data_IF_953003488049
#
_entry.id   IF_953003488049
#
_cell.length_a   1.000
_cell.length_b   1.000
_cell.length_c   1.000
_cell.angle_alpha   90.00
_cell.angle_beta   90.00
_cell.angle_gamma   90.00
#
_symmetry.space_group_name_H-M   'P 1'
#
loop_
_entity.id
_entity.type
_entity.pdbx_description
1 polymer ?
#
# COMPACT_ATOMS: atom_id res chain seq x y z
N UNK A 1 -1.68 -20.36 -5.72
CA UNK A 1 -1.05 -19.85 -6.69
C UNK A 1 -0.09 -18.61 -6.14
N UNK A 2 0.76 -18.31 -6.46
CA UNK A 2 1.94 -17.42 -6.41
C UNK A 2 1.71 -16.22 -6.60
N UNK A 3 1.73 -15.21 -5.77
CA UNK A 3 1.38 -14.38 -6.55
C UNK A 3 3.07 -13.47 -7.09
N UNK A 4 2.60 -12.33 -8.45
CA UNK A 4 4.05 -11.88 -8.98
C UNK A 4 4.52 -11.39 -7.88
N UNK A 5 5.67 -10.72 -8.15
CA UNK A 5 6.51 -9.85 -7.18
C UNK A 5 6.10 -8.65 -7.20
N UNK A 6 5.26 -8.15 -8.44
CA UNK A 6 4.68 -7.23 -8.88
C UNK A 6 3.18 -7.07 -8.31
N UNK A 7 2.37 -8.09 -8.34
CA UNK A 7 1.14 -7.85 -7.32
C UNK A 7 1.28 -7.93 -6.00
N UNK A 8 2.46 -8.53 -5.60
CA UNK A 8 2.81 -8.37 -3.95
C UNK A 8 2.84 -7.32 -3.65
N UNK A 9 4.00 -6.76 -4.17
CA UNK A 9 4.36 -5.32 -4.08
C UNK A 9 3.54 -4.32 -3.88
N UNK A 10 2.37 -4.29 -5.04
CA UNK A 10 1.38 -3.55 -4.81
C UNK A 10 0.20 -4.19 -4.35
N UNK A 11 -0.12 -4.86 -3.55
CA UNK A 11 -0.77 -5.12 -2.34
C UNK A 11 -0.31 -4.58 -1.31
N UNK A 12 1.09 -4.93 -0.90
CA UNK A 12 1.13 -4.20 -0.12
C UNK A 12 1.04 -3.16 0.38
N UNK A 13 1.59 -2.57 -0.69
CA UNK A 13 1.55 -0.59 -1.03
C UNK A 13 0.41 -0.05 -0.78
N UNK A 14 -0.63 -1.05 -1.16
CA UNK A 14 -2.35 -0.44 -1.50
C UNK A 14 -2.56 -0.79 0.15
N UNK A 15 -2.12 -1.78 1.06
CA UNK A 15 -2.64 -1.80 2.18
C UNK A 15 -2.16 -1.28 2.97
N UNK A 16 -0.88 -0.39 3.07
CA UNK A 16 -0.56 0.85 3.67
C UNK A 16 -1.48 1.98 2.97
N UNK A 17 -1.36 2.28 1.72
CA UNK A 17 -2.19 3.55 1.61
C UNK A 17 -3.35 3.17 2.27
N UNK A 18 -4.51 2.31 2.15
CA UNK A 18 -5.50 1.79 2.91
C UNK A 18 -5.49 2.58 4.20
N UNK A 19 -4.67 1.39 5.14
CA UNK A 19 -4.50 1.87 6.56
C UNK A 19 -4.44 3.53 6.86
N UNK A 20 -3.96 4.43 6.20
CA UNK A 20 -3.54 5.44 5.89
C UNK A 20 -4.91 6.77 5.87
N UNK A 21 -5.88 5.72 4.36
CA UNK A 21 -7.00 6.48 4.41
C UNK A 21 -7.85 6.73 5.18
N UNK A 22 -8.56 5.27 5.74
CA UNK A 22 -9.12 4.70 7.03
C UNK A 22 -8.42 5.54 8.19
N UNK A 23 -7.24 5.48 8.41
CA UNK A 23 -6.91 6.34 9.47
C UNK A 23 -6.99 8.14 9.52
N UNK A 24 -6.86 8.38 8.17
CA UNK A 24 -7.47 10.03 8.28
C UNK A 24 -8.92 10.68 7.91
N UNK A 25 -9.60 9.37 7.89
CA UNK A 25 -11.29 9.72 7.48
C UNK A 25 -11.76 8.86 8.84
N UNK A 26 -11.38 8.08 9.78
CA UNK A 26 -12.29 7.83 10.76
C UNK A 26 -11.37 7.49 12.09
N UNK A 27 -10.49 8.28 11.92
CA UNK A 27 -9.23 8.56 13.26
C UNK A 27 -8.47 7.52 13.66
N UNK A 28 -9.36 6.26 13.41
CA UNK A 28 -8.88 5.30 14.15
C UNK A 28 -8.21 4.26 13.24
N UNK A 29 -6.91 3.38 13.32
CA UNK A 29 -7.22 2.03 12.39
C UNK A 29 -6.45 1.14 13.15
N UNK A 30 -6.42 -0.03 13.34
CA UNK A 30 -5.90 -1.09 14.00
C UNK A 30 -5.58 -1.95 12.64
N UNK A 31 -4.21 -2.64 12.88
CA UNK A 31 -3.77 -3.77 11.86
C UNK A 31 -4.59 -5.23 12.48
N UNK A 32 -5.16 -5.69 10.88
CA UNK A 32 -5.71 -6.92 11.08
C UNK A 32 -4.38 -7.91 12.13
N UNK A 33 -5.21 -9.00 12.86
CA UNK A 33 -4.51 -10.26 13.44
C UNK A 33 -4.09 -11.28 12.57
N UNK A 34 -3.20 -12.04 12.23
CA UNK A 34 -3.07 -12.80 11.23
C UNK A 34 -2.45 -12.06 9.52
N UNK A 35 -2.03 -10.97 9.46
CA UNK A 35 -1.54 -9.98 8.47
C UNK A 35 -1.79 -10.69 6.99
N UNK A 36 -2.18 -10.72 6.29
CA UNK A 36 -1.84 -11.31 4.50
C UNK A 36 -1.73 -9.98 4.03
N UNK A 37 -1.32 -9.82 2.56
CA UNK A 37 -1.35 -8.37 1.59
C UNK A 37 -2.74 -8.65 0.82
N UNK A 38 -3.18 -7.81 1.56
CA UNK A 38 -4.92 -6.91 0.98
C UNK A 38 -6.00 -7.31 1.33
N UNK A 39 -5.43 -7.79 3.11
CA UNK A 39 -6.58 -7.99 4.04
C UNK A 39 -6.93 -7.02 4.20
N UNK A 40 -6.48 -5.60 4.75
CA UNK A 40 -6.63 -4.15 5.04
C UNK A 40 -7.70 -3.98 4.22
N UNK A 41 -7.52 -4.40 3.14
CA UNK A 41 -8.87 -3.61 2.17
C UNK A 41 -10.29 -4.83 2.62
N UNK A 42 -9.94 -6.01 2.36
CA UNK A 42 -11.02 -7.34 2.65
C UNK A 42 -11.73 -6.92 3.82
N UNK A 43 -10.96 -6.65 5.08
CA UNK A 43 -11.29 -6.63 5.87
C UNK A 43 -12.13 -5.36 6.44
N UNK A 44 -11.80 -4.34 6.08
CA UNK A 44 -12.65 -2.96 6.41
C UNK A 44 -13.99 -3.17 5.41
N UNK A 45 -13.77 -3.61 4.13
CA UNK A 45 -14.87 -3.74 3.09
C UNK A 45 -15.81 -4.37 3.76
N UNK A 46 -15.94 -5.37 4.38
CA UNK A 46 -16.42 -6.02 5.08
C UNK A 46 -17.25 -5.91 5.91
N UNK A 47 -16.53 -4.81 6.78
CA UNK A 47 -17.38 -4.14 8.13
C UNK A 47 -17.82 -3.06 7.50
N UNK A 48 -17.68 -2.58 6.63
CA UNK A 48 -18.66 -1.15 6.30
C UNK A 48 -19.36 -1.12 5.00
N UNK A 49 -20.52 -0.87 5.09
CA UNK A 49 -21.48 -1.07 4.40
C UNK A 49 -21.47 0.12 3.52
N UNK A 50 -21.41 1.05 4.44
CA UNK A 50 -21.38 2.97 3.32
C UNK A 50 -20.70 3.10 2.28
N UNK A 51 -21.61 3.40 1.31
CA UNK A 51 -20.89 3.54 -0.13
C UNK A 51 -20.37 4.41 -0.45
N UNK A 52 -20.38 6.15 0.14
CA UNK A 52 -19.93 7.19 0.33
C UNK A 52 -18.84 7.11 0.87
N UNK A 53 -18.48 6.80 2.33
CA UNK A 53 -17.24 6.46 3.17
C UNK A 53 -16.03 5.55 1.99
N UNK A 54 -16.85 4.54 1.44
CA UNK A 54 -15.94 3.67 0.90
C UNK A 54 -15.65 4.30 0.08
N UNK A 55 -16.17 5.24 -1.15
CA UNK A 55 -15.52 5.97 -2.31
C UNK A 55 -14.33 6.87 -1.74
N UNK A 56 -14.68 7.75 -0.85
CA UNK A 56 -14.13 8.81 0.07
C UNK A 56 -12.63 7.70 0.35
N UNK A 57 -12.30 6.98 1.36
CA UNK A 57 -11.85 5.93 1.68
C UNK A 57 -10.68 5.61 0.05
N UNK A 58 -11.35 4.85 -0.44
CA UNK A 58 -10.59 4.53 -1.68
C UNK A 58 -9.87 5.63 -2.61
N UNK A 59 -10.47 6.85 -2.28
CA UNK A 59 -10.30 8.34 -3.21
C UNK A 59 -8.49 8.25 -2.74
N UNK A 60 -8.90 7.95 -1.53
CA UNK A 60 -7.54 8.53 -0.64
C UNK A 60 -6.94 7.77 -0.70
N UNK A 61 -6.61 6.64 -0.54
CA UNK A 61 -6.12 5.64 -1.01
C UNK A 61 -5.45 5.32 -2.27
N UNK A 62 -6.28 5.85 -3.37
CA UNK A 62 -5.86 5.35 -4.17
C UNK A 62 -4.42 6.63 -5.01
N UNK A 63 -5.02 7.60 -4.02
CA UNK A 63 -3.99 9.03 -3.82
C UNK A 63 -2.79 8.73 -3.29
N UNK A 64 -2.84 8.58 -2.06
CA UNK A 64 -1.58 7.58 -1.59
C UNK A 64 -1.06 6.35 -1.87
N UNK A 65 -1.42 5.68 -2.87
CA UNK A 65 -0.45 4.47 -3.49
C UNK A 65 0.45 4.72 -4.48
N UNK A 66 0.03 5.87 -5.26
CA UNK A 66 0.82 6.50 -6.30
C UNK A 66 2.19 6.82 -5.62
N UNK A 67 1.82 7.96 -4.73
CA UNK A 67 3.03 8.54 -3.67
C UNK A 67 4.05 7.45 -3.16
N UNK A 68 3.44 6.49 -2.30
CA UNK A 68 4.59 5.45 -2.10
C UNK A 68 5.17 4.32 -3.32
N UNK A 69 4.35 4.59 -4.43
CA UNK A 69 5.62 3.89 -5.52
C UNK A 69 6.73 4.97 -5.97
N UNK A 70 7.04 6.19 -4.98
CA UNK A 70 7.84 7.25 -5.48
C UNK A 70 8.66 7.57 -4.60
N UNK A 71 8.62 6.90 -3.24
CA UNK A 71 9.44 7.09 -2.00
C UNK A 71 10.24 6.14 -1.85
N UNK A 72 11.75 6.37 -1.06
CA UNK A 72 12.58 5.69 -0.71
C UNK A 72 12.14 4.66 0.01
N UNK A 73 13.19 3.42 0.15
CA UNK A 73 12.83 2.51 1.33
C UNK A 73 12.37 2.43 2.43
N UNK A 74 13.29 3.57 3.45
CA UNK A 74 13.51 4.19 4.86
C UNK A 74 12.00 4.59 4.90
N UNK A 75 11.57 5.40 4.26
CA UNK A 75 9.93 5.99 4.12
C UNK A 75 9.20 4.89 4.39
N UNK A 76 8.97 4.04 2.99
CA UNK A 76 8.15 2.80 3.39
C UNK A 76 8.47 1.85 4.58
N UNK A 77 9.58 1.59 4.87
CA UNK A 77 9.73 0.91 5.97
C UNK A 77 9.13 1.23 7.65
N UNK A 78 9.09 3.49 7.31
CA UNK A 78 8.39 3.77 8.46
C UNK A 78 6.84 3.70 8.00
N UNK A 79 6.53 4.05 7.06
CA UNK A 79 5.17 4.19 7.06
C UNK A 79 4.40 2.52 6.88
N UNK A 80 5.00 1.75 6.89
CA UNK A 80 4.87 0.24 6.75
C UNK A 80 4.46 -0.29 8.44
N UNK A 81 5.39 -0.34 9.30
CA UNK A 81 5.54 -0.22 10.42
C UNK A 81 4.65 0.58 11.71
N UNK A 82 4.40 2.04 11.09
CA UNK A 82 2.95 2.82 11.11
C UNK A 82 1.91 2.15 11.16
N UNK A 83 1.67 0.99 10.23
CA UNK A 83 0.17 0.79 9.96
C UNK A 83 0.48 -0.90 10.32
N UNK A 84 1.46 -1.36 10.43
CA UNK A 84 1.88 -2.54 11.23
C UNK A 84 1.68 -4.33 10.10
N UNK A 85 1.92 -3.28 8.32
CA UNK A 85 2.64 -3.71 7.60
C UNK A 85 4.05 -4.45 7.62
N UNK A 86 4.04 -5.68 7.49
CA UNK A 86 5.74 -6.34 7.84
C UNK A 86 6.33 -6.08 6.56
N UNK A 87 6.78 -5.12 6.35
CA UNK A 87 7.86 -4.17 5.63
C UNK A 87 9.03 -4.27 6.21
N UNK A 88 10.05 -5.04 6.02
CA UNK A 88 11.31 -4.68 6.62
C UNK A 88 12.30 -4.27 5.62
N UNK A 89 13.69 -3.81 6.41
CA UNK A 89 14.10 -3.17 5.37
C UNK A 89 14.97 -3.59 3.66
N UNK A 90 14.91 -5.00 3.67
CA UNK A 90 15.81 -5.47 2.78
C UNK A 90 14.28 -5.65 1.99
N UNK A 91 13.28 -5.95 2.03
CA UNK A 91 11.84 -5.85 1.60
C UNK A 91 11.50 -4.64 0.68
N UNK A 92 11.45 -3.69 1.98
CA UNK A 92 11.61 -2.50 1.32
C UNK A 92 12.35 -1.70 0.43
N UNK A 93 14.19 -1.88 0.30
CA UNK A 93 14.57 -1.69 -0.38
C UNK A 93 14.38 -2.57 -1.78
N UNK A 94 13.90 -3.69 -1.88
CA UNK A 94 13.81 -4.47 -3.16
C UNK A 94 12.20 -4.01 -3.99
N UNK A 95 11.42 -3.02 -3.10
CA UNK A 95 10.26 -2.86 -3.26
C UNK A 95 10.49 -1.14 -4.05
N UNK A 96 10.96 -0.67 -3.57
CA UNK A 96 12.01 0.65 -3.88
C UNK A 96 12.51 0.37 -4.97
N UNK A 97 13.56 -0.58 -5.12
CA UNK A 97 14.28 -0.74 -6.62
C UNK A 97 13.13 -0.95 -7.59
N UNK A 98 12.30 -2.03 -7.53
CA UNK A 98 11.52 -2.75 -8.68
C UNK A 98 10.40 -1.40 -9.32
N UNK A 99 9.90 -0.34 -8.46
CA UNK A 99 9.19 0.51 -8.81
C UNK A 99 10.22 1.58 -9.46
N UNK A 100 11.56 2.08 -9.13
CA UNK A 100 12.52 3.13 -9.45
C UNK A 100 12.90 2.27 -11.07
N UNK A 101 13.28 0.87 -11.14
CA UNK A 101 13.14 0.76 -12.73
C UNK A 101 12.08 0.40 -13.08
N UNK A 102 11.09 0.08 -12.65
CA UNK A 102 9.89 0.32 -14.06
C UNK A 102 9.31 1.38 -14.67
N UNK A 103 10.29 2.71 -13.66
CA UNK A 103 9.98 3.98 -14.52
C UNK A 103 10.91 4.18 -15.53
N UNK A 104 12.46 3.81 -15.00
CA UNK A 104 13.20 4.02 -15.70
C UNK A 104 13.26 3.19 -17.23
N UNK A 105 12.62 2.14 -17.20
CA UNK A 105 12.33 1.44 -18.51
C UNK A 105 11.02 1.53 -19.22
N UNK A 106 9.94 2.63 -18.70
CA UNK A 106 9.02 3.58 -19.14
C UNK A 106 9.80 4.32 -19.87
N UNK A 107 9.87 5.43 -19.20
CA UNK A 107 11.39 6.83 -19.52
C UNK A 107 11.81 6.39 -20.63
N UNK A 108 13.23 4.75 -20.77
CA UNK A 108 13.76 4.66 -21.79
C UNK A 108 12.70 4.03 -23.20
N UNK A 109 11.76 4.09 -23.09
CA UNK A 109 10.63 3.53 -24.63
C UNK A 109 9.95 4.49 -25.15
N UNK A 110 10.29 5.72 -24.19
CA UNK A 110 9.42 7.18 -24.69
C UNK A 110 10.67 8.08 -25.84
N UNK A 111 12.07 7.63 -25.16
CA UNK A 111 13.02 8.33 -25.77
C UNK A 111 13.02 8.04 -27.10
#
# INVERSE_FOLDING_TARGET
MDLTDQQFFNLLLADIAMAGAIQAMQGNFSAPDNYAPGKIRTTWIAAHSDPALQRRVFALANAGLASLQGVDAEQLTRAAAKYGVPIDSELGGRIAQFFSDKRQAVLRYRS
#
